data_IF_430985897387
#
_entry.id   IF_430985897387
#
_cell.length_a   1.000
_cell.length_b   1.000
_cell.length_c   1.000
_cell.angle_alpha   90.00
_cell.angle_beta   90.00
_cell.angle_gamma   90.00
#
_symmetry.space_group_name_H-M   'P 1'
#
loop_
_entity.id
_entity.type
_entity.pdbx_description
1 polymer ?
#
# COMPACT_ATOMS: atom_id res chain seq x y z
N UNK A 1 12.97 -25.85 12.79
CA UNK A 1 12.87 -24.13 11.96
C UNK A 1 13.92 -23.61 12.38
N UNK A 2 14.69 -22.87 11.22
CA UNK A 2 15.63 -21.84 11.12
C UNK A 2 15.34 -20.57 11.61
N UNK A 3 15.45 -19.89 12.78
CA UNK A 3 15.25 -19.27 12.95
C UNK A 3 15.09 -17.63 12.49
N UNK A 4 16.29 -18.07 11.23
CA UNK A 4 16.17 -16.36 10.66
C UNK A 4 15.03 -16.42 9.68
N UNK A 5 13.98 -17.39 9.75
CA UNK A 5 12.79 -17.59 8.65
C UNK A 5 11.83 -16.65 9.18
N UNK A 6 11.83 -16.57 10.82
CA UNK A 6 10.73 -16.31 11.46
C UNK A 6 10.57 -14.91 11.17
N UNK A 7 9.24 -13.77 10.66
CA UNK A 7 8.96 -12.83 10.68
C UNK A 7 9.09 -11.96 12.45
N UNK A 8 9.83 -10.68 12.61
CA UNK A 8 10.10 -9.71 13.38
C UNK A 8 8.59 -8.97 12.83
N UNK A 9 8.43 -8.54 14.19
CA UNK A 9 6.89 -7.50 14.47
C UNK A 9 6.70 -6.96 13.60
N UNK A 10 5.54 -6.80 12.82
CA UNK A 10 5.29 -5.68 11.51
C UNK A 10 6.04 -5.93 10.54
N UNK A 11 6.90 -6.71 10.08
CA UNK A 11 7.89 -7.22 9.39
C UNK A 11 7.35 -7.23 7.96
N UNK A 12 7.69 -6.58 6.60
CA UNK A 12 7.17 -6.20 5.42
C UNK A 12 7.74 -8.04 4.99
N UNK A 13 6.48 -8.66 4.30
CA UNK A 13 6.34 -10.05 3.94
C UNK A 13 7.69 -9.34 2.74
N UNK A 14 7.72 -8.47 1.67
CA UNK A 14 9.00 -8.42 0.61
C UNK A 14 9.88 -7.84 0.87
N UNK A 15 10.15 -7.75 2.33
CA UNK A 15 11.71 -7.29 2.68
C UNK A 15 12.37 -7.96 3.67
N UNK A 16 11.73 -8.99 4.36
CA UNK A 16 12.37 -10.25 4.87
C UNK A 16 13.77 -10.57 4.46
N UNK A 17 13.72 -11.13 3.49
CA UNK A 17 14.74 -11.80 2.88
C UNK A 17 15.91 -10.78 2.88
N UNK A 18 15.73 -9.51 3.11
CA UNK A 18 16.85 -8.25 3.09
C UNK A 18 17.27 -8.24 4.51
N UNK A 19 16.67 -8.43 5.05
CA UNK A 19 16.75 -8.56 6.65
C UNK A 19 18.06 -9.60 6.68
N UNK A 20 17.55 -10.82 6.17
CA UNK A 20 18.42 -12.22 6.05
C UNK A 20 19.85 -12.24 5.52
N UNK A 21 19.39 -11.42 4.33
CA UNK A 21 20.74 -11.04 3.61
C UNK A 21 21.76 -10.21 4.46
N UNK A 22 21.63 -9.07 4.71
CA UNK A 22 21.70 -8.26 5.78
C UNK A 22 22.96 -9.24 6.84
N UNK A 23 22.20 -10.02 7.50
CA UNK A 23 22.67 -11.13 8.49
C UNK A 23 23.90 -11.73 8.13
N UNK A 24 23.45 -12.84 7.03
CA UNK A 24 23.73 -14.38 6.59
C UNK A 24 24.40 -13.85 5.54
N UNK A 25 24.97 -12.73 4.77
CA UNK A 25 25.85 -13.35 3.80
C UNK A 25 25.84 -11.29 2.72
N UNK A 26 27.18 -10.89 4.05
CA UNK A 26 27.32 -9.91 3.66
C UNK A 26 28.37 -9.71 1.97
N UNK A 27 29.04 -10.90 2.34
CA UNK A 27 29.94 -10.76 0.92
C UNK A 27 29.15 -11.55 -0.52
N UNK A 28 27.83 -11.86 -0.50
CA UNK A 28 26.96 -12.32 -1.74
C UNK A 28 26.39 -10.90 -2.43
N UNK A 29 25.59 -11.32 -3.35
CA UNK A 29 24.87 -10.13 -4.13
C UNK A 29 22.64 -11.09 -3.34
N UNK A 30 21.94 -9.76 -3.02
CA UNK A 30 20.67 -10.18 -2.16
C UNK A 30 20.31 -11.37 -3.79
N UNK A 31 20.54 -11.29 -5.02
CA UNK A 31 20.00 -12.31 -5.64
C UNK A 31 20.62 -13.49 -5.62
N UNK A 32 21.29 -13.60 -4.95
CA UNK A 32 21.70 -15.25 -4.51
C UNK A 32 21.40 -15.96 -3.47
N UNK A 33 20.95 -14.72 -2.47
CA UNK A 33 20.46 -14.95 -0.78
C UNK A 33 18.95 -15.44 -1.79
N UNK A 34 18.30 -14.49 -2.12
CA UNK A 34 16.73 -15.23 -2.73
C UNK A 34 17.03 -16.44 -3.35
N UNK A 35 17.31 -16.72 -4.28
CA UNK A 35 17.43 -18.00 -4.94
C UNK A 35 18.07 -19.39 -3.93
N UNK A 36 18.65 -19.21 -3.04
CA UNK A 36 19.09 -19.92 -1.55
C UNK A 36 17.94 -20.41 -1.08
N UNK A 37 17.12 -19.43 -1.16
CA UNK A 37 15.64 -19.79 -0.67
C UNK A 37 14.62 -19.99 -1.79
N UNK A 38 14.76 -20.80 -2.86
CA UNK A 38 13.99 -21.09 -4.10
C UNK A 38 13.20 -19.73 -4.48
N UNK A 39 13.96 -18.69 -4.01
CA UNK A 39 13.30 -17.30 -4.92
C UNK A 39 14.08 -17.18 -5.87
N UNK A 40 13.37 -17.11 -7.33
CA UNK A 40 14.69 -16.67 -8.58
C UNK A 40 14.20 -15.77 -9.30
N UNK A 41 13.27 -15.10 -9.14
CA UNK A 41 12.36 -13.73 -9.78
C UNK A 41 11.95 -13.23 -8.22
N UNK A 42 12.86 -12.45 -8.03
CA UNK A 42 12.74 -11.47 -6.88
C UNK A 42 12.43 -10.19 -7.15
N UNK A 43 11.67 -9.04 -7.53
CA UNK A 43 11.55 -7.86 -7.78
C UNK A 43 10.62 -7.39 -6.56
N UNK A 44 11.32 -6.59 -5.78
CA UNK A 44 10.88 -5.91 -4.49
C UNK A 44 9.93 -4.37 -4.91
N UNK A 45 8.86 -4.14 -4.22
CA UNK A 45 7.99 -3.32 -4.50
C UNK A 45 7.56 -2.86 -3.15
N UNK A 46 7.51 -1.85 -2.64
CA UNK A 46 6.44 -1.50 -1.19
C UNK A 46 5.30 -1.46 -1.29
N UNK A 47 4.82 -1.48 -3.08
CA UNK A 47 3.63 -1.97 -3.29
C UNK A 47 3.06 -3.34 -3.23
N UNK A 48 2.44 -4.50 -2.57
CA UNK A 48 1.95 -5.19 -2.52
C UNK A 48 0.17 -5.23 -3.52
N UNK A 49 0.46 -5.76 -4.41
CA UNK A 49 -0.40 -6.67 -5.09
C UNK A 49 -0.20 -8.12 -4.55
N UNK A 50 -1.72 -8.96 -4.97
CA UNK A 50 -1.43 -10.69 -4.82
C UNK A 50 -0.38 -11.07 -5.83
N UNK A 51 0.86 -11.48 -5.78
CA UNK A 51 1.84 -11.77 -7.01
C UNK A 51 1.69 -13.40 -6.51
N UNK A 52 2.53 -14.28 -6.97
CA UNK A 52 2.65 -15.16 -7.22
C UNK A 52 3.97 -15.84 -6.07
N UNK A 53 5.20 -14.28 -5.59
CA UNK A 53 6.00 -13.77 -5.21
C UNK A 53 5.76 -13.55 -3.67
N UNK A 54 4.53 -13.48 -3.64
CA UNK A 54 3.89 -13.45 -1.75
C UNK A 54 3.73 -14.61 -1.45
N UNK A 55 3.00 -15.41 -2.38
CA UNK A 55 2.16 -16.97 -1.85
C UNK A 55 3.76 -17.87 -1.66
N UNK A 56 4.70 -17.24 -2.56
CA UNK A 56 6.25 -18.16 -1.98
C UNK A 56 7.35 -17.55 -0.93
N UNK A 57 6.87 -16.01 -0.81
CA UNK A 57 7.58 -15.35 0.39
C UNK A 57 7.08 -16.45 1.82
N UNK A 58 5.29 -16.14 1.48
CA UNK A 58 4.72 -16.30 2.82
C UNK A 58 4.64 -17.73 3.16
N UNK A 59 4.87 -18.88 2.41
CA UNK A 59 5.45 -19.81 2.40
C UNK A 59 6.59 -20.67 3.10
N UNK A 60 7.09 -19.68 2.78
CA UNK A 60 8.63 -19.94 3.75
C UNK A 60 8.90 -19.26 5.12
N UNK A 61 8.09 -18.70 5.16
CA UNK A 61 7.48 -18.57 7.03
C UNK A 61 6.42 -18.78 7.59
N UNK A 62 5.42 -19.50 6.95
CA UNK A 62 4.13 -19.57 7.94
C UNK A 62 3.97 -21.56 6.82
N UNK A 63 3.18 -22.03 8.00
CA UNK A 63 2.27 -23.25 7.41
C UNK A 63 0.76 -22.08 6.93
N UNK A 64 0.63 -21.23 7.47
CA UNK A 64 -0.69 -20.41 7.35
C UNK A 64 -0.08 -19.10 6.58
N UNK A 65 -0.07 -19.48 4.65
CA UNK A 65 0.29 -18.46 4.45
C UNK A 65 -0.31 -17.35 3.86
N UNK A 66 -1.56 -17.61 3.72
CA UNK A 66 -2.47 -16.79 3.88
C UNK A 66 -2.74 -15.73 4.95
N UNK A 67 -2.90 -16.25 5.99
CA UNK A 67 -2.49 -15.15 7.62
C UNK A 67 -1.28 -14.12 7.41
N UNK A 68 -0.25 -14.55 6.83
CA UNK A 68 1.25 -13.81 6.61
C UNK A 68 0.80 -12.90 5.70
N UNK A 69 0.30 -13.18 4.50
CA UNK A 69 -0.48 -12.24 3.87
C UNK A 69 -0.97 -10.91 4.03
N UNK A 70 -2.40 -11.87 5.12
CA UNK A 70 -3.36 -10.34 5.35
C UNK A 70 -2.40 -9.57 6.50
N UNK A 71 -1.43 -9.59 7.29
CA UNK A 71 -0.77 -9.33 8.04
C UNK A 71 0.13 -8.45 7.81
N UNK A 72 1.42 -9.31 6.51
CA UNK A 72 2.49 -8.79 6.92
C UNK A 72 2.41 -8.27 5.17
N UNK A 73 1.64 -8.40 4.51
CA UNK A 73 1.69 -7.83 3.29
C UNK A 73 0.65 -6.58 3.08
N UNK A 74 -0.42 -6.74 1.85
CA UNK A 74 -1.72 -6.18 1.80
C UNK A 74 -2.59 -6.94 2.21
N UNK A 75 -2.67 -8.23 2.34
CA UNK A 75 -4.35 -8.40 2.66
C UNK A 75 -5.11 -7.98 3.19
N UNK A 76 -5.09 -7.75 4.49
CA UNK A 76 -5.97 -6.85 5.32
C UNK A 76 -6.73 -6.31 4.80
N UNK A 77 -5.83 -5.23 3.68
CA UNK A 77 -6.31 -3.98 2.73
C UNK A 77 -6.79 -4.03 2.00
N UNK A 78 -6.59 -5.64 1.21
CA UNK A 78 -7.02 -5.34 0.07
C UNK A 78 -8.48 -6.37 0.01
N UNK A 79 -8.70 -7.29 1.02
CA UNK A 79 -9.68 -8.46 0.59
C UNK A 79 -11.22 -7.81 1.15
N UNK A 80 -11.33 -6.57 1.81
CA UNK A 80 -12.14 -5.94 2.09
C UNK A 80 -13.14 -5.55 0.64
N UNK A 81 -12.23 -5.22 -0.23
CA UNK A 81 -12.80 -4.59 -1.26
C UNK A 81 -12.59 -5.58 -2.65
N UNK A 82 -12.53 -6.52 -2.30
CA UNK A 82 -12.51 -7.75 -3.64
C UNK A 82 -13.77 -8.51 -3.83
N UNK A 83 -14.18 -9.07 -4.95
CA UNK A 83 -15.46 -9.46 -5.18
C UNK A 83 -15.51 -11.23 -4.71
N UNK A 84 -16.13 -11.70 -4.58
CA UNK A 84 -16.65 -13.09 -4.01
C UNK A 84 -15.75 -13.91 -4.94
N UNK A 85 -15.53 -13.41 -6.03
CA UNK A 85 -14.59 -14.45 -7.14
C UNK A 85 -13.07 -14.18 -6.45
N UNK A 86 -12.91 -12.95 -6.47
CA UNK A 86 -11.37 -12.82 -6.14
C UNK A 86 -10.93 -12.82 -5.02
N UNK A 87 -11.72 -13.28 -3.81
CA UNK A 87 -11.64 -13.84 -2.71
C UNK A 87 -11.20 -15.31 -2.72
N UNK A 88 -12.33 -16.06 -3.56
CA UNK A 88 -11.92 -17.82 -3.43
C UNK A 88 -10.87 -17.83 -4.57
N UNK A 89 -10.58 -16.52 -5.56
CA UNK A 89 -9.09 -16.68 -6.16
C UNK A 89 -8.16 -16.93 -5.35
N UNK A 90 -7.86 -15.50 -4.22
CA UNK A 90 -7.12 -15.26 -3.48
C UNK A 90 -7.03 -16.74 -2.41
N UNK A 91 -7.68 -17.36 -2.15
CA UNK A 91 -7.67 -18.18 -1.05
C UNK A 91 -7.00 -19.62 -1.76
N UNK A 92 -7.62 -20.06 -3.09
CA UNK A 92 -7.10 -21.09 -3.92
C UNK A 92 -5.48 -20.61 -4.16
N UNK A 93 -4.76 -19.55 -4.02
CA UNK A 93 -3.79 -18.94 -4.40
C UNK A 93 -2.85 -19.64 -3.24
N UNK A 94 -3.52 -19.66 -2.33
CA UNK A 94 -2.42 -20.07 -1.15
C UNK A 94 -2.76 -21.61 -0.99
N UNK A 95 -3.22 -21.99 -1.92
CA UNK A 95 -3.56 -23.20 -1.48
C UNK A 95 -2.54 -24.06 -3.08
N UNK A 96 -1.77 -23.44 -3.70
CA UNK A 96 -0.90 -23.65 -4.54
C UNK A 96 -1.53 -23.19 -6.55
N UNK A 97 -2.68 -22.74 -6.65
CA UNK A 97 -2.76 -22.27 -7.20
C UNK A 97 -2.39 -21.18 -8.05
N UNK A 98 -1.85 -20.96 -9.31
CA UNK A 98 -1.24 -19.67 -9.82
C UNK A 98 -2.47 -18.19 -9.75
N UNK A 99 -2.42 -17.54 -9.07
CA UNK A 99 -3.43 -16.12 -9.42
C UNK A 99 -2.80 -14.94 -9.02
N UNK A 100 -2.60 -13.88 -9.76
CA UNK A 100 -2.02 -12.37 -9.48
C UNK A 100 -3.41 -11.50 -9.41
N UNK A 101 -3.15 -10.38 -8.65
CA UNK A 101 -4.66 -9.42 -8.44
C UNK A 101 -3.66 -8.32 -8.63
N UNK A 102 -3.23 -7.51 -9.46
CA UNK A 102 -3.09 -6.34 -9.88
C UNK A 102 -3.82 -4.90 -9.44
N UNK A 103 -3.33 -4.13 -8.98
CA UNK A 103 -4.31 -3.12 -8.20
C UNK A 103 -3.89 -1.66 -10.19
N UNK A 104 -4.85 -1.40 -10.18
CA UNK A 104 -4.82 -0.15 -11.62
C UNK A 104 -3.95 0.96 -11.04
N UNK A 105 -3.13 1.31 -11.79
CA UNK A 105 -2.00 2.49 -11.42
C UNK A 105 -1.17 2.74 -10.05
N UNK A 106 -1.41 1.38 -9.65
CA UNK A 106 -0.95 1.55 -7.94
C UNK A 106 0.82 1.96 -7.56
N UNK A 107 1.43 2.14 -9.11
CA UNK A 107 2.22 3.22 -9.14
C UNK A 107 2.15 4.43 -9.29
N UNK A 108 0.76 5.12 -9.58
CA UNK A 108 0.85 6.43 -8.94
C UNK A 108 0.80 6.87 -7.68
N UNK A 109 0.55 5.66 -6.93
CA UNK A 109 0.09 6.17 -5.52
C UNK A 109 2.36 6.64 -5.14
N UNK A 110 1.88 7.50 -3.65
CA UNK A 110 2.97 8.30 -3.00
C UNK A 110 4.04 6.89 -2.33
N UNK A 111 3.24 5.81 -1.81
CA UNK A 111 3.88 4.70 -1.52
C UNK A 111 4.53 3.29 -2.39
N UNK A 112 5.43 4.85 -3.66
CA UNK A 112 6.26 3.74 -4.58
C UNK A 112 7.95 3.66 -3.99
N UNK A 113 7.89 4.59 -3.54
CA UNK A 113 9.41 4.18 -2.25
C UNK A 113 8.74 3.74 -0.96
N UNK A 114 10.13 2.95 -0.61
CA UNK A 114 10.20 2.29 0.72
C UNK A 114 10.11 3.22 1.59
N UNK A 115 9.43 3.01 2.74
CA UNK A 115 9.58 4.25 3.74
C UNK A 115 10.35 3.57 5.21
N UNK A 116 10.62 4.38 5.70
CA UNK A 116 10.95 3.98 7.32
C UNK A 116 10.84 5.70 8.24
N UNK A 117 10.73 4.73 9.36
CA UNK A 117 10.75 5.71 10.76
C UNK A 117 12.36 5.79 11.53
N UNK A 118 12.80 7.17 12.05
CA UNK A 118 14.33 7.14 12.06
C UNK A 118 14.31 6.53 13.96
N UNK A 119 13.36 6.79 14.41
CA UNK A 119 12.91 5.74 15.49
C UNK A 119 12.43 4.46 15.63
N UNK A 120 11.85 4.14 14.95
CA UNK A 120 11.73 2.49 14.37
C UNK A 120 13.33 1.91 14.59
N UNK A 121 14.28 2.41 13.60
CA UNK A 121 15.02 1.27 13.20
C UNK A 121 16.34 1.58 14.44
N UNK A 122 16.29 2.74 15.26
CA UNK A 122 16.95 2.68 16.34
C UNK A 122 16.64 1.69 17.20
N UNK A 123 15.35 1.08 17.53
CA UNK A 123 14.90 0.60 18.54
C UNK A 123 14.66 -1.12 18.10
N UNK A 124 14.51 -0.76 16.95
CA UNK A 124 14.98 -2.61 15.97
C UNK A 124 16.06 -3.08 16.42
N UNK A 125 17.22 -1.53 16.01
CA UNK A 125 18.41 -2.59 16.07
C UNK A 125 18.76 -2.55 17.63
N UNK A 126 18.72 -2.00 18.68
CA UNK A 126 19.14 -2.05 20.18
C UNK A 126 18.18 -4.08 20.32
N UNK A 127 16.65 -3.93 20.17
CA UNK A 127 16.10 -5.02 20.56
C UNK A 127 16.37 -6.35 19.48
N UNK A 128 16.72 -6.29 17.84
CA UNK A 128 17.03 -7.45 17.38
C UNK A 128 18.06 -7.47 16.40
N UNK A 129 18.99 -6.26 16.87
CA UNK A 129 20.30 -6.83 16.12
C UNK A 129 20.12 -5.75 15.08
N UNK A 130 19.01 -5.60 14.53
CA UNK A 130 18.82 -5.02 13.16
C UNK A 130 17.84 -4.69 12.92
N UNK A 131 17.89 -2.80 11.80
CA UNK A 131 16.69 -2.60 11.20
C UNK A 131 15.42 -3.30 10.03
N UNK A 132 14.57 -3.04 10.04
CA UNK A 132 13.66 -3.53 8.96
C UNK A 132 12.57 -2.79 8.64
N UNK A 133 12.45 -2.92 7.10
CA UNK A 133 10.81 -2.61 6.80
C UNK A 133 9.49 -2.99 7.91
N UNK A 134 9.27 -1.83 8.25
CA UNK A 134 7.64 -2.21 8.84
C UNK A 134 6.17 -2.05 7.68
N UNK A 135 5.92 -3.26 7.70
CA UNK A 135 4.69 -3.45 6.44
C UNK A 135 3.42 -1.70 6.77
N UNK A 136 3.63 -1.56 8.02
CA UNK A 136 2.73 -0.55 8.11
C UNK A 136 2.64 0.89 7.68
N UNK A 137 4.38 1.12 7.88
CA UNK A 137 5.13 2.67 6.97
C UNK A 137 5.00 2.06 5.41
N UNK A 138 4.38 1.15 4.49
CA UNK A 138 4.31 0.77 3.09
C UNK A 138 2.48 0.99 2.91
N UNK A 139 1.92 1.08 3.57
CA UNK A 139 0.73 1.42 3.50
C UNK A 139 -0.06 2.69 2.18
N UNK A 140 -0.24 2.51 1.90
CA UNK A 140 -1.13 3.56 1.03
C UNK A 140 -2.44 4.49 1.85
N UNK A 141 -1.97 5.72 1.85
CA UNK A 141 -2.78 7.06 2.80
C UNK A 141 -1.76 6.53 3.89
N UNK A 142 -0.87 6.25 4.31
CA UNK A 142 -0.40 6.38 5.50
C UNK A 142 1.15 7.20 5.21
N UNK A 143 1.12 8.22 6.33
CA UNK A 143 2.07 9.14 5.39
C UNK A 143 3.27 8.63 7.60
N UNK A 144 2.48 8.83 8.41
CA UNK A 144 3.40 8.96 9.49
C UNK A 144 3.61 7.40 10.03
N UNK A 145 4.55 7.31 11.02
CA UNK A 145 5.17 6.15 11.99
C UNK A 145 3.65 5.98 12.99
N UNK A 146 3.27 4.77 12.63
CA UNK A 146 2.26 4.04 13.52
C UNK A 146 2.61 4.03 15.33
N UNK A 147 3.52 4.14 15.40
CA UNK A 147 4.19 4.02 16.95
C UNK A 147 4.52 5.37 17.30
N UNK A 148 5.23 6.25 16.55
CA UNK A 148 5.92 7.19 17.47
C UNK A 148 5.44 8.59 16.58
N UNK A 149 4.47 8.61 15.36
CA UNK A 149 3.36 9.99 15.35
C UNK A 149 4.26 10.63 14.24
N UNK A 150 5.53 10.29 14.17
CA UNK A 150 6.90 11.14 13.28
C UNK A 150 6.83 10.87 11.40
N UNK A 151 6.79 11.69 10.88
CA UNK A 151 6.56 11.27 9.25
C UNK A 151 7.66 10.71 8.75
N UNK A 152 7.13 9.79 7.71
CA UNK A 152 8.42 8.85 7.43
C UNK A 152 8.80 8.90 6.28
N UNK A 153 10.44 9.10 6.04
CA UNK A 153 11.67 9.20 5.52
C UNK A 153 11.18 8.19 4.11
N UNK A 154 11.19 8.65 2.71
CA UNK A 154 11.10 8.27 1.53
C UNK A 154 12.54 8.46 0.74
N UNK A 155 13.76 8.74 1.14
CA UNK A 155 14.60 9.20 0.25
C UNK A 155 15.15 10.71 0.95
N UNK A 156 16.43 10.94 0.33
CA UNK A 156 17.45 12.13 0.59
C UNK A 156 16.77 13.11 -0.39
N UNK A 157 16.57 14.64 1.04
CA UNK A 157 16.39 15.72 0.18
C UNK A 157 17.59 16.76 -0.55
N UNK A 158 18.41 16.49 -0.18
CA UNK A 158 19.29 17.41 -0.30
C UNK A 158 20.19 16.55 -1.77
N UNK A 159 20.26 15.41 -2.29
CA UNK A 159 20.79 14.71 -3.75
C UNK A 159 19.19 14.50 -4.16
N UNK A 160 18.01 14.46 -3.69
CA UNK A 160 16.95 13.62 -4.63
C UNK A 160 17.10 12.15 -4.60
N UNK A 161 17.94 11.54 -4.41
CA UNK A 161 17.73 10.30 -3.73
C UNK A 161 16.50 9.63 -3.96
N UNK A 162 16.34 8.49 -4.08
CA UNK A 162 14.83 7.84 -3.50
C UNK A 162 14.87 6.77 -3.20
N UNK A 163 13.73 6.22 -2.29
CA UNK A 163 14.72 4.47 -2.03
C UNK A 163 13.06 3.93 -2.69
N UNK A 164 13.71 3.62 -3.74
CA UNK A 164 13.18 2.52 -4.54
C UNK A 164 13.37 1.12 -4.94
N UNK A 165 14.72 1.47 -4.67
CA UNK A 165 16.05 0.08 -4.85
C UNK A 165 16.25 -0.38 -3.62
N UNK A 166 15.99 -1.39 -3.03
CA UNK A 166 16.75 -1.69 -1.93
C UNK A 166 17.38 -2.75 -1.87
N UNK A 167 17.97 -2.77 -3.39
CA UNK A 167 19.75 -3.29 -3.58
C UNK A 167 20.71 -2.37 -2.78
N UNK A 168 20.57 -1.71 -2.76
CA UNK A 168 21.46 -0.21 -2.22
C UNK A 168 20.85 -0.34 -1.28
N UNK A 169 19.95 -0.27 -0.17
CA UNK A 169 19.56 -0.45 1.36
C UNK A 169 18.52 -1.54 1.58
N UNK A 170 18.92 -2.37 1.74
CA UNK A 170 18.18 -3.60 2.22
C UNK A 170 17.73 -3.33 3.17
N UNK A 171 17.84 -3.19 3.94
CA UNK A 171 17.39 -2.43 6.16
C UNK A 171 17.54 -1.13 5.38
N UNK A 172 16.56 -0.36 6.51
CA UNK A 172 16.51 1.20 6.74
C UNK A 172 17.70 1.48 7.64
N UNK A 173 18.40 2.27 7.29
CA UNK A 173 19.71 3.46 7.87
C UNK A 173 19.49 3.42 9.50
N UNK A 174 20.28 3.15 10.03
CA UNK A 174 20.70 3.33 11.87
C UNK A 174 21.08 4.78 11.93
N UNK A 175 21.30 5.09 11.00
CA UNK A 175 22.39 6.82 11.09
C UNK A 175 21.16 7.25 9.81
N UNK A 176 20.76 7.24 9.38
CA UNK A 176 19.39 8.05 8.30
C UNK A 176 20.47 8.40 7.30
N UNK A 177 22.00 7.84 7.55
CA UNK A 177 22.44 8.82 6.19
C UNK A 177 22.43 8.18 4.76
N UNK A 178 21.72 9.57 3.51
CA UNK A 178 21.85 8.97 2.64
C UNK A 178 23.44 7.88 1.98
N UNK A 179 22.83 6.68 1.21
CA UNK A 179 24.08 6.08 0.81
C UNK A 179 24.77 6.69 -0.80
N UNK A 180 23.89 7.98 -1.44
CA UNK A 180 23.98 8.64 -2.41
C UNK A 180 25.56 9.52 -2.19
N UNK A 181 24.66 10.49 -1.07
CA UNK A 181 25.77 11.80 -0.69
C UNK A 181 26.41 11.68 0.59
N UNK A 182 25.86 11.13 1.85
CA UNK A 182 25.74 10.81 2.82
C UNK A 182 25.50 12.20 3.99
N UNK A 183 24.65 12.78 3.30
CA UNK A 183 23.78 13.48 4.05
C UNK A 183 22.76 12.76 4.96
N UNK A 184 22.31 13.45 5.87
CA UNK A 184 21.05 13.09 6.65
C UNK A 184 20.05 13.06 5.97
N UNK A 185 18.97 11.95 5.77
CA UNK A 185 17.59 12.15 5.69
C UNK A 185 16.83 12.58 6.41
N UNK A 186 16.12 13.21 5.92
CA UNK A 186 14.94 13.93 7.08
C UNK A 186 13.50 13.40 6.79
N UNK A 187 12.71 13.03 7.78
CA UNK A 187 11.56 13.35 7.74
C UNK A 187 10.64 13.92 6.64
N UNK A 188 9.30 13.60 6.00
CA UNK A 188 8.92 14.22 5.15
C UNK A 188 7.55 15.35 5.39
N UNK A 189 7.65 16.65 6.26
CA UNK A 189 7.85 17.61 6.74
C UNK A 189 6.15 18.40 5.99
N UNK A 190 5.73 17.85 4.55
CA UNK A 190 4.90 18.15 3.40
C UNK A 190 3.76 18.22 4.32
N UNK A 191 2.68 18.57 2.95
CA UNK A 191 1.04 19.08 3.47
C UNK A 191 0.27 18.10 4.44
N UNK A 192 -0.07 17.89 5.23
CA UNK A 192 -0.82 17.31 5.74
C UNK A 192 -1.98 17.97 6.83
N UNK A 193 -3.07 17.49 6.65
CA UNK A 193 -4.76 17.94 7.22
C UNK A 193 -5.23 16.93 7.53
N UNK A 194 -6.28 17.54 8.17
CA UNK A 194 -7.35 16.72 9.68
C UNK A 194 -7.77 15.75 8.12
N UNK A 195 -8.54 15.93 7.08
CA UNK A 195 -8.97 14.99 6.27
C UNK A 195 -7.85 13.75 6.08
N UNK A 196 -6.50 14.15 5.56
CA UNK A 196 -5.63 12.79 5.44
C UNK A 196 -5.19 12.01 6.72
N UNK A 197 -5.46 12.82 8.40
CA UNK A 197 -5.23 11.96 8.80
C UNK A 197 -6.07 10.81 9.07
N UNK A 198 -7.55 11.43 8.92
CA UNK A 198 -8.79 10.27 9.01
C UNK A 198 -8.22 9.32 8.22
N UNK A 199 -8.13 9.61 6.99
CA UNK A 199 -7.47 8.36 5.87
C UNK A 199 -6.17 7.47 6.35
N UNK A 200 -5.34 8.42 6.81
CA UNK A 200 -4.19 7.53 7.34
C UNK A 200 -4.58 6.32 9.20
N UNK A 201 -5.78 6.77 9.62
CA UNK A 201 -6.08 6.34 10.90
C UNK A 201 -7.37 5.53 10.40
N UNK A 202 -7.76 5.43 9.26
CA UNK A 202 -9.19 4.26 8.77
C UNK A 202 -7.86 3.51 7.31
N UNK A 203 -7.19 3.66 6.94
CA UNK A 203 -5.99 2.39 6.52
C UNK A 203 -5.21 1.81 7.63
N UNK A 204 -4.88 2.50 8.72
CA UNK A 204 -4.01 1.59 9.33
C UNK A 204 -4.98 0.74 10.62
N UNK A 205 -6.80 0.95 10.37
CA UNK A 205 -7.66 0.27 11.23
C UNK A 205 -8.09 -1.13 10.28
N UNK A 206 -8.18 -0.86 9.24
CA UNK A 206 -8.39 -1.71 7.66
C UNK A 206 -7.89 -2.58 8.15
N UNK A 207 -6.01 -2.35 8.10
CA UNK A 207 -4.95 -3.25 8.43
C UNK A 207 -4.66 -4.05 9.38
N UNK A 208 -5.20 -3.76 10.56
CA UNK A 208 -5.31 -4.44 11.92
C UNK A 208 -6.40 -5.79 11.56
N UNK A 209 -7.62 -5.57 10.83
CA UNK A 209 -8.67 -5.89 10.58
C UNK A 209 -9.93 -5.61 11.09
N UNK A 210 -9.66 -4.05 11.72
CA UNK A 210 -10.68 -3.60 12.37
C UNK A 210 -11.72 -2.92 11.91
N UNK A 211 -12.34 -3.30 10.71
CA UNK A 211 -13.70 -2.54 10.30
C UNK A 211 -14.84 -3.33 9.85
N UNK A 212 -15.88 -2.69 9.08
CA UNK A 212 -16.66 -3.28 8.70
C UNK A 212 -16.81 -2.81 7.11
N UNK A 213 -15.53 -2.34 6.62
CA UNK A 213 -15.86 -2.12 4.81
C UNK A 213 -16.07 -3.34 3.73
N UNK A 214 -17.36 -3.33 3.04
CA UNK A 214 -16.92 -4.53 1.97
C UNK A 214 -17.39 -3.96 0.58
N UNK A 215 -16.47 -4.46 -1.29
CA UNK A 215 -17.46 -4.02 -1.78
C UNK A 215 -18.50 -3.33 -1.93
N UNK A 216 -19.26 -4.32 -1.37
CA UNK A 216 -21.06 -4.02 -1.60
C UNK A 216 -21.42 -2.73 -0.63
N UNK A 217 -20.93 -2.64 0.28
CA UNK A 217 -21.00 -1.15 1.52
C UNK A 217 -21.05 -0.29 0.47
N UNK A 218 -19.53 -0.42 -0.20
CA UNK A 218 -18.95 1.15 -0.80
C UNK A 218 -20.16 1.19 -1.66
N UNK A 219 -20.28 0.25 -3.00
CA UNK A 219 -21.22 0.68 -3.94
C UNK A 219 -22.66 0.73 -3.74
N UNK A 220 -23.25 0.03 -2.84
CA UNK A 220 -24.54 1.07 -2.11
C UNK A 220 -24.32 2.27 -2.09
N UNK A 221 -22.92 2.55 -0.79
CA UNK A 221 -22.83 4.11 -0.68
C UNK A 221 -23.03 5.48 -1.53
N UNK A 222 -22.27 4.62 -2.34
CA UNK A 222 -22.13 5.65 -3.72
C UNK A 222 -22.33 5.96 -4.71
N UNK A 223 -23.86 4.93 -4.82
CA UNK A 223 -24.90 4.37 -5.48
C UNK A 223 -26.05 5.57 -4.83
N UNK A 224 -26.33 5.59 -3.40
CA UNK A 224 -27.42 6.40 -2.95
C UNK A 224 -26.79 8.04 -2.98
N UNK A 225 -25.72 8.16 -2.90
CA UNK A 225 -25.33 9.58 -3.18
C UNK A 225 -25.32 10.10 -4.04
N UNK A 226 -25.40 9.56 -5.26
CA UNK A 226 -25.75 10.48 -6.45
C UNK A 226 -27.05 9.73 -6.48
N UNK A 227 -28.33 9.44 -6.16
CA UNK A 227 -29.79 8.95 -6.19
C UNK A 227 -29.59 7.78 -6.69
N UNK A 228 -29.46 6.71 -7.45
CA UNK A 228 -29.40 5.29 -8.34
C UNK A 228 -28.93 4.51 -7.43
N UNK A 229 -30.24 3.34 -7.98
CA UNK A 229 -30.40 2.10 -7.40
C UNK A 229 -28.90 0.97 -8.36
N UNK A 230 -29.20 0.16 -7.87
CA UNK A 230 -28.69 -1.26 -8.35
C UNK A 230 -29.61 -1.75 -9.53
N UNK A 231 -28.80 -1.24 -10.74
CA UNK A 231 -29.52 -1.85 -11.99
C UNK A 231 -30.03 -0.56 -12.85
N UNK A 232 -29.98 1.00 -12.74
CA UNK A 232 -30.32 1.83 -13.12
C UNK A 232 -29.18 2.58 -13.59
N UNK A 233 -27.97 1.72 -14.02
CA UNK A 233 -26.62 2.37 -14.30
C UNK A 233 -26.06 2.31 -15.67
N UNK A 234 -27.53 1.93 -16.66
CA UNK A 234 -27.13 2.17 -17.85
C UNK A 234 -27.93 3.40 -18.63
N UNK A 235 -27.45 4.29 -18.09
CA UNK A 235 -28.28 5.70 -18.61
C UNK A 235 -26.93 6.80 -18.82
N UNK A 236 -26.99 7.89 -19.76
CA UNK A 236 -26.51 8.89 -19.59
C UNK A 236 -26.67 9.62 -18.57
N UNK A 237 -27.68 10.14 -18.08
CA UNK A 237 -27.61 10.45 -16.55
C UNK A 237 -27.01 10.15 -15.85
N UNK A 238 -26.87 8.32 -15.49
CA UNK A 238 -25.70 8.23 -14.25
C UNK A 238 -24.37 8.24 -14.59
N UNK A 239 -24.03 8.02 -16.00
CA UNK A 239 -22.85 8.45 -16.41
C UNK A 239 -22.03 9.85 -16.25
N UNK A 240 -23.12 10.88 -16.14
CA UNK A 240 -23.13 12.31 -15.96
C UNK A 240 -22.59 12.47 -14.41
N UNK A 241 -24.23 11.89 -13.06
CA UNK A 241 -23.89 11.81 -12.06
C UNK A 241 -22.43 11.42 -11.24
N UNK A 242 -22.20 10.29 -12.25
CA UNK A 242 -20.64 9.42 -11.71
C UNK A 242 -19.66 11.12 -11.80
N UNK A 243 -19.54 11.50 -13.17
CA UNK A 243 -18.89 12.36 -13.53
C UNK A 243 -18.47 13.62 -12.47
N UNK A 244 -19.92 13.97 -12.21
CA UNK A 244 -19.93 14.92 -11.19
C UNK A 244 -19.51 14.80 -9.34
N UNK A 245 -19.63 13.83 -9.09
CA UNK A 245 -19.69 12.89 -8.15
C UNK A 245 -18.46 12.62 -7.74
N UNK A 246 -17.33 12.26 -9.25
CA UNK A 246 -15.83 12.43 -9.10
C UNK A 246 -14.96 13.82 -9.03
N UNK A 247 -16.12 14.82 -9.73
CA UNK A 247 -15.62 15.92 -9.41
C UNK A 247 -15.60 16.89 -8.08
N UNK A 248 -16.78 16.27 -7.53
CA UNK A 248 -16.81 16.94 -6.26
C UNK A 248 -16.00 16.14 -5.04
N UNK A 249 -15.81 14.86 -5.11
CA UNK A 249 -15.16 14.11 -4.47
C UNK A 249 -13.53 14.95 -4.48
N UNK A 250 -13.22 15.45 -5.13
CA UNK A 250 -12.35 15.94 -5.61
C UNK A 250 -11.87 17.38 -5.07
N UNK A 251 -12.86 18.17 -5.46
CA UNK A 251 -12.80 19.38 -4.79
C UNK A 251 -13.05 19.25 -3.00
N UNK A 252 -13.98 18.27 -2.32
CA UNK A 252 -13.52 17.96 -1.35
C UNK A 252 -12.58 17.69 -0.61
N UNK A 253 -11.56 16.63 -1.01
CA UNK A 253 -10.38 15.80 -1.12
C UNK A 253 -9.56 17.36 -0.87
N UNK A 254 -9.24 18.33 -2.03
CA UNK A 254 -8.71 19.28 -2.04
C UNK A 254 -7.14 18.98 -3.12
N UNK A 255 -6.59 19.95 -3.66
CA UNK A 255 -5.80 19.68 -4.28
C UNK A 255 -4.32 19.40 -3.99
N UNK A 256 -3.88 20.38 -2.24
CA UNK A 256 -2.90 19.74 -1.68
C UNK A 256 -3.01 18.57 -1.66
N UNK A 257 -3.89 17.60 -0.62
CA UNK A 257 -4.32 16.49 -0.30
C UNK A 257 -3.59 15.45 -1.58
N UNK A 258 -4.46 15.90 -2.35
CA UNK A 258 -4.45 15.07 -4.03
C UNK A 258 -3.36 14.90 -4.31
N UNK A 259 -2.22 15.75 -4.16
CA UNK A 259 -1.16 16.03 -4.80
C UNK A 259 -0.21 14.69 -3.58
N UNK A 260 -0.67 14.76 -2.52
CA UNK A 260 0.27 14.38 -1.38
C UNK A 260 -0.23 12.24 -1.73
N UNK A 261 -1.39 11.93 -2.27
CA UNK A 261 -1.84 10.25 -2.28
C UNK A 261 -1.56 10.34 -3.80
N UNK A 262 -1.21 11.23 -4.78
CA UNK A 262 -0.99 10.80 -6.05
C UNK A 262 0.40 11.43 -6.61
N UNK A 263 1.15 10.51 -7.24
CA UNK A 263 2.43 11.26 -7.45
C UNK A 263 2.53 12.01 -9.12
N UNK A 264 0.89 11.29 -9.60
CA UNK A 264 0.83 11.75 -10.82
C UNK A 264 -1.13 12.48 -11.03
N UNK A 265 -1.19 13.57 -10.64
CA UNK A 265 -2.16 14.37 -10.79
C UNK A 265 -2.09 15.17 -11.89
N UNK A 266 -3.86 15.67 -12.28
CA UNK A 266 -3.50 16.83 -13.65
C UNK A 266 -4.83 17.32 -12.90
N UNK A 267 -4.59 18.85 -13.48
CA UNK A 267 -5.49 19.68 -13.22
C UNK A 267 -6.34 20.05 -14.85
N UNK A 268 -7.33 20.27 -14.58
CA UNK A 268 -8.54 20.54 -15.41
C UNK A 268 -9.87 21.08 -14.61
N UNK A 269 -9.79 22.93 -15.58
CA UNK A 269 -10.50 23.69 -14.96
C UNK A 269 -10.63 24.16 -14.04
N UNK A 270 -9.67 24.10 -12.94
CA UNK A 270 -9.43 24.72 -11.87
C UNK A 270 -9.42 23.46 -10.84
N UNK A 271 -9.47 22.26 -11.38
CA UNK A 271 -9.91 21.42 -10.25
C UNK A 271 -8.70 20.12 -10.35
N UNK A 272 -7.99 19.47 -9.44
CA UNK A 272 -6.27 18.59 -9.55
C UNK A 272 -7.41 17.43 -9.09
N UNK A 273 -7.20 16.58 -9.91
CA UNK A 273 -7.91 15.27 -9.70
C UNK A 273 -6.41 13.76 -10.37
N UNK A 274 -6.95 12.83 -10.36
CA UNK A 274 -5.87 11.21 -10.53
C UNK A 274 -6.41 10.57 -11.55
N UNK A 275 -6.19 10.16 -12.48
CA UNK A 275 -6.89 9.48 -13.22
C UNK A 275 -7.12 7.71 -12.33
N UNK A 276 -6.36 7.39 -11.51
CA UNK A 276 -6.53 6.55 -10.56
C UNK A 276 -8.04 6.27 -9.74
N UNK A 277 -8.67 7.51 -9.60
CA UNK A 277 -10.00 7.99 -8.92
C UNK A 277 -11.37 7.68 -9.83
N UNK A 278 -10.70 7.18 -11.38
CA UNK A 278 -11.67 7.18 -11.82
C UNK A 278 -11.88 5.54 -12.52
N UNK A 279 -12.62 4.92 -11.59
CA UNK A 279 -12.79 3.60 -11.50
C UNK A 279 -14.50 3.29 -11.66
N UNK A 280 -15.50 2.42 -12.29
CA UNK A 280 -16.83 1.97 -12.52
C UNK A 280 -16.93 0.89 -11.34
N UNK A 281 -15.52 0.42 -10.51
CA UNK A 281 -16.24 -0.47 -9.34
C UNK A 281 -16.30 0.16 -8.37
N UNK A 282 -16.52 1.67 -8.16
CA UNK A 282 -16.98 2.50 -7.06
C UNK A 282 -18.79 2.36 -7.08
N UNK A 283 -19.65 1.74 -8.22
CA UNK A 283 -20.96 1.78 -7.78
C UNK A 283 -20.91 0.42 -8.77
N UNK A 284 -20.66 -0.25 -9.97
CA UNK A 284 -20.73 -1.22 -10.13
C UNK A 284 -20.72 -2.56 -10.06
N UNK A 285 -21.47 -3.43 -9.29
CA UNK A 285 -21.36 -4.99 -8.74
C UNK A 285 -20.64 -5.83 -10.00
N UNK A 286 -21.41 -5.33 -11.71
CA UNK A 286 -20.95 -5.90 -12.65
C UNK A 286 -19.44 -5.35 -13.24
N UNK A 287 -18.57 -4.36 -12.53
CA UNK A 287 -17.50 -3.74 -13.17
C UNK A 287 -16.58 -4.46 -13.53
N UNK A 288 -15.93 -5.08 -14.81
CA UNK A 288 -15.11 -5.09 -15.90
C UNK A 288 -13.59 -4.97 -15.35
N UNK A 289 -13.73 -3.42 -14.65
CA UNK A 289 -12.11 -2.85 -14.22
C UNK A 289 -11.61 -4.12 -13.35
N UNK A 290 -10.64 -3.86 -13.15
CA UNK A 290 -9.13 -4.50 -12.72
C UNK A 290 -9.38 -3.74 -11.09
N UNK A 291 -8.65 -4.88 -10.24
CA UNK A 291 -8.77 -3.92 -8.83
C UNK A 291 -8.12 -3.05 -8.65
N UNK A 292 -8.84 -1.71 -7.91
CA UNK A 292 -8.58 -0.48 -7.62
C UNK A 292 -7.57 -0.50 -6.22
N UNK A 293 -6.78 0.44 -6.25
CA UNK A 293 -6.39 0.14 -4.54
C UNK A 293 -7.07 0.85 -3.47
N UNK A 294 -6.74 0.07 -2.62
CA UNK A 294 -7.53 -0.12 -0.97
C UNK A 294 -7.85 1.86 -0.94
N UNK A 295 -6.69 2.33 -1.17
CA UNK A 295 -7.10 3.97 -0.92
C UNK A 295 -7.79 4.75 -1.87
N UNK A 296 -8.16 4.42 -2.74
CA UNK A 296 -9.61 4.81 -3.70
C UNK A 296 -10.57 4.45 -2.86
N UNK A 297 -11.37 3.46 -2.67
CA UNK A 297 -12.30 3.18 -1.62
C UNK A 297 -12.57 4.05 -0.74
N UNK A 298 -11.27 3.84 0.31
CA UNK A 298 -10.94 5.07 1.23
C UNK A 298 -11.64 6.50 1.38
N UNK A 299 -10.85 7.03 0.26
CA UNK A 299 -11.20 8.61 -1.10
C UNK A 299 -12.68 8.56 -0.74
N UNK A 300 -13.35 7.46 -1.58
CA UNK A 300 -14.16 7.96 -2.35
C UNK A 300 -15.17 7.42 -0.57
N UNK A 301 -15.12 6.77 0.35
CA UNK A 301 -16.52 6.82 1.39
C UNK A 301 -15.94 7.58 3.01
N UNK A 302 -14.75 8.41 2.42
CA UNK A 302 -14.48 9.98 3.57
C UNK A 302 -14.99 10.75 2.99
N UNK A 303 -14.06 10.90 1.21
CA UNK A 303 -14.07 12.37 0.78
C UNK A 303 -15.49 12.71 0.22
N UNK A 304 -16.79 11.89 -0.10
CA UNK A 304 -17.81 12.03 -0.32
C UNK A 304 -19.16 12.53 0.68
N UNK A 305 -18.66 12.51 1.73
CA UNK A 305 -19.40 12.88 3.09
C UNK A 305 -20.13 13.99 3.38
N UNK A 306 -19.34 15.15 2.39
CA UNK A 306 -19.50 16.51 2.42
C UNK A 306 -20.24 17.15 1.58
N UNK A 307 -21.06 15.68 0.61
CA UNK A 307 -21.67 15.98 -0.78
C UNK A 307 -22.78 15.49 -0.78
#
# INVERSE_FOLDING_TARGET
MNNLLRLLPNEHLRSFLFRIHSHSSPFGTFATTAKRYGVHNYKTSPITSLQTLDYQLASLVSKTPLDIWKHNASGNLMMPFMTPQELAETENCFSGVEFQLDAIHAYTLHNVNWRFCPTCTEEDSDLYGISYYHQRHQIPGVFHCYKHGEPLISGCKSCGFELKDTTRICVPPTDSKCPSCGSGMTPDIGYFDDFMRVIECESLKINRGNHNYSLISVQAKNLENIGFKEGETDSLAFKRACTNWYRDLAENIGPNALKRYFNKTKETNGITTSLTMRTTRLFLSSSTNRFSPPLIYLLALHGATNT
#
